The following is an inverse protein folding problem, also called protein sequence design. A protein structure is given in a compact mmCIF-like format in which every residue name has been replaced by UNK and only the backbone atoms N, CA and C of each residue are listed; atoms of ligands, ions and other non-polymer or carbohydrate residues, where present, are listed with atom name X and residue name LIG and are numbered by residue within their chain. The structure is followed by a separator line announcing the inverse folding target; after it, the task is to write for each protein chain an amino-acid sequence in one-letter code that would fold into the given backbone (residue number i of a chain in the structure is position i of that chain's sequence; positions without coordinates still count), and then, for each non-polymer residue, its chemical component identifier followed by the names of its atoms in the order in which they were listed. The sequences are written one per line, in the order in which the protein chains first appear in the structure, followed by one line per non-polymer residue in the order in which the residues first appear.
data_IF_095723092694
#
_entry.id   IF_095723092694
#
_cell.length_a   1.000
_cell.length_b   1.000
_cell.length_c   1.000
_cell.angle_alpha   90.00
_cell.angle_beta   90.00
_cell.angle_gamma   90.00
#
_symmetry.space_group_name_H-M   'P 1'
#
loop_
_entity.id
_entity.type
_entity.pdbx_description
1 polymer ?
#
# COMPACT_ATOMS: atom_id res chain seq x y z
N UNK A 1 10.24 0.52 14.05
CA UNK A 1 9.16 0.90 12.78
C UNK A 1 8.78 2.06 12.45
N UNK A 2 9.12 2.62 11.86
CA UNK A 2 9.01 3.94 10.76
C UNK A 2 7.74 3.74 9.83
N UNK A 3 6.81 4.21 9.18
CA UNK A 3 6.01 4.39 8.39
C UNK A 3 6.36 5.21 7.41
N UNK A 4 6.26 5.00 5.83
CA UNK A 4 6.04 6.12 5.09
C UNK A 4 4.84 5.60 3.84
N UNK A 5 3.54 6.55 4.19
CA UNK A 5 2.67 6.61 3.77
C UNK A 5 2.53 6.94 2.07
N UNK A 6 2.55 6.28 0.93
CA UNK A 6 2.74 7.04 -0.30
C UNK A 6 1.52 7.17 -1.10
N UNK A 7 0.62 8.15 -1.63
CA UNK A 7 -0.55 8.22 -1.67
C UNK A 7 -0.39 9.16 -3.33
N UNK A 8 -1.34 8.90 -4.13
CA UNK A 8 -1.73 9.29 -5.13
C UNK A 8 -2.50 10.45 -5.15
N UNK A 9 -2.12 11.49 -6.09
CA UNK A 9 -3.83 12.35 -6.32
C UNK A 9 -4.29 12.05 -7.34
N UNK A 10 -4.50 13.19 -8.57
CA UNK A 10 -5.08 13.53 -9.49
C UNK A 10 -5.51 12.57 -10.32
N UNK A 11 -4.59 12.17 -10.87
CA UNK A 11 -4.57 10.66 -11.97
C UNK A 11 -4.05 9.30 -11.36
N UNK A 12 -4.44 8.15 -12.04
CA UNK A 12 -3.38 6.37 -11.66
C UNK A 12 -2.53 6.78 -12.83
N UNK A 13 -1.59 6.17 -12.42
CA UNK A 13 -0.10 5.78 -13.52
C UNK A 13 0.81 7.06 -13.43
N UNK A 14 0.93 7.98 -12.33
CA UNK A 14 1.78 9.35 -12.12
C UNK A 14 3.05 8.91 -11.92
N UNK A 15 3.67 7.59 -11.28
CA UNK A 15 4.81 6.96 -10.86
C UNK A 15 4.93 6.79 -9.36
N UNK A 16 3.95 6.18 -8.79
CA UNK A 16 3.76 6.31 -7.34
C UNK A 16 4.68 5.28 -7.05
N UNK A 17 4.92 4.12 -7.67
CA UNK A 17 6.10 2.72 -7.16
C UNK A 17 7.12 3.33 -7.77
N UNK A 18 7.45 3.71 -8.62
CA UNK A 18 8.89 4.90 -9.33
C UNK A 18 9.10 5.49 -7.43
N UNK A 19 8.14 6.16 -7.44
CA UNK A 19 8.78 7.12 -6.05
C UNK A 19 8.85 6.38 -5.17
N UNK A 20 8.15 5.62 -4.62
CA UNK A 20 8.53 4.86 -3.26
C UNK A 20 9.48 4.31 -3.50
N UNK A 21 9.77 3.15 -4.67
CA UNK A 21 10.96 2.51 -4.94
C UNK A 21 12.14 3.30 -4.46
N UNK A 22 12.02 4.67 -5.32
CA UNK A 22 13.05 5.10 -5.48
C UNK A 22 13.93 5.76 -3.84
N UNK A 23 13.11 5.83 -2.47
CA UNK A 23 12.92 6.22 -1.72
C UNK A 23 13.32 4.98 -0.85
N UNK A 24 12.94 4.07 -1.00
CA UNK A 24 13.84 2.06 -0.60
C UNK A 24 14.77 2.16 -0.80
N UNK A 25 15.03 1.92 -2.07
CA UNK A 25 16.72 2.01 -2.47
C UNK A 25 17.45 3.06 -1.95
N UNK A 26 16.99 4.49 -1.58
CA UNK A 26 18.39 5.28 -0.66
C UNK A 26 18.14 5.19 0.74
N UNK A 27 17.21 4.66 1.03
CA UNK A 27 17.54 4.41 2.87
C UNK A 27 18.05 2.80 3.01
N UNK A 28 17.39 1.96 1.97
CA UNK A 28 18.69 0.62 2.25
C UNK A 28 20.18 0.65 2.17
N UNK A 29 20.48 2.09 0.95
CA UNK A 29 21.61 2.63 0.62
C UNK A 29 22.59 3.44 1.72
N UNK A 30 21.69 3.70 2.86
CA UNK A 30 22.08 4.84 4.36
C UNK A 30 21.93 3.24 5.22
N UNK A 31 21.68 2.11 5.13
CA UNK A 31 22.25 0.76 5.82
C UNK A 31 21.00 0.68 6.63
N UNK A 32 19.68 1.29 6.16
CA UNK A 32 18.05 0.76 6.92
C UNK A 32 17.65 -0.64 6.21
N UNK A 33 17.09 -1.34 6.86
CA UNK A 33 16.25 -2.68 7.10
C UNK A 33 15.26 -2.30 6.15
N UNK A 34 14.79 -2.13 5.38
CA UNK A 34 13.55 -1.29 4.25
C UNK A 34 12.61 -2.71 3.73
N UNK A 35 11.21 -2.79 4.34
CA UNK A 35 9.92 -3.31 3.57
C UNK A 35 9.42 -2.36 2.79
N UNK A 36 8.22 -2.88 2.61
CA UNK A 36 7.00 -2.31 1.33
C UNK A 36 5.66 -3.37 1.64
N UNK A 37 5.02 -2.25 1.59
CA UNK A 37 3.45 -3.17 1.16
C UNK A 37 3.04 -2.46 0.13
N UNK A 38 2.37 -3.17 -0.46
CA UNK A 38 1.71 -2.40 -1.94
C UNK A 38 -0.15 -2.59 -1.62
N UNK A 39 -0.83 -1.75 -1.49
CA UNK A 39 -2.45 -1.63 -1.35
C UNK A 39 -2.70 -1.48 -2.72
N UNK A 40 -3.95 -2.19 -2.87
CA UNK A 40 -5.17 -2.22 -4.28
C UNK A 40 -6.04 -2.04 -3.73
N UNK A 41 -6.77 -0.53 -4.18
CA UNK A 41 -8.52 -0.44 -3.60
C UNK A 41 -9.19 -1.44 -4.39
N UNK A 42 -8.99 -2.06 -5.13
CA UNK A 42 -9.61 -2.90 -5.99
C UNK A 42 -10.46 -4.28 -5.19
N UNK A 43 -11.42 -4.98 -5.64
CA UNK A 43 -12.17 -6.25 -4.94
C UNK A 43 -11.85 -7.27 -5.24
N UNK A 44 -10.56 -7.70 -6.69
CA UNK A 44 -10.12 -8.83 -6.38
C UNK A 44 -9.28 -9.57 -5.30
N UNK A 45 -9.29 -10.51 -5.00
CA UNK A 45 -8.12 -11.23 -3.87
C UNK A 45 -6.79 -11.23 -4.68
N UNK A 46 -6.56 -12.12 -5.41
CA UNK A 46 -5.40 -11.92 -5.97
C UNK A 46 -5.46 -11.43 -7.61
N UNK A 47 -4.01 -10.64 -8.07
CA UNK A 47 -3.88 -10.35 -9.39
C UNK A 47 -4.21 -11.30 -10.73
N UNK A 48 -3.83 -12.44 -10.31
CA UNK A 48 -3.67 -13.76 -11.22
C UNK A 48 -4.78 -13.63 -12.31
N UNK A 49 -6.12 -13.39 -12.22
CA UNK A 49 -7.08 -13.59 -12.50
C UNK A 49 -7.31 -12.64 -13.25
N UNK A 50 -7.11 -11.56 -13.25
CA UNK A 50 -7.09 -10.08 -14.03
C UNK A 50 -6.06 -10.70 -15.98
N UNK A 51 -6.75 -10.08 -16.56
CA UNK A 51 -6.15 -9.86 -18.19
C UNK A 51 -5.03 -9.05 -18.32
N UNK A 52 -4.04 -9.70 -18.95
CA UNK A 52 -2.45 -8.79 -18.77
C UNK A 52 -2.85 -7.32 -19.52
N UNK A 53 -4.26 -7.16 -20.38
CA UNK A 53 -4.71 -6.16 -21.04
C UNK A 53 -5.32 -4.89 -20.50
N UNK A 54 -5.81 -5.55 -18.86
CA UNK A 54 -6.67 -4.57 -18.36
C UNK A 54 -5.92 -3.94 -16.96
N UNK A 55 -5.08 -4.90 -16.33
CA UNK A 55 -4.45 -4.31 -15.20
C UNK A 55 -2.93 -4.47 -15.60
N UNK A 56 -1.92 -4.49 -16.74
CA UNK A 56 -1.04 -4.96 -16.72
C UNK A 56 -0.31 -6.24 -16.33
N UNK A 57 0.84 -6.43 -16.84
CA UNK A 57 1.10 -8.03 -16.54
C UNK A 57 1.19 -8.58 -14.58
N UNK A 58 1.31 -9.63 -14.42
CA UNK A 58 1.07 -9.96 -13.18
C UNK A 58 2.41 -10.72 -12.82
N UNK A 59 2.70 -10.05 -11.64
CA UNK A 59 4.00 -10.69 -11.15
C UNK A 59 3.64 -11.71 -9.97
N UNK A 60 5.27 -12.75 -10.23
CA UNK A 60 4.60 -13.83 -9.37
C UNK A 60 6.29 -13.72 -8.06
N UNK A 61 5.87 -14.01 -7.04
CA UNK A 61 6.76 -13.91 -5.79
C UNK A 61 7.26 -15.10 -5.46
N UNK A 62 8.05 -15.25 -4.87
CA UNK A 62 9.21 -16.63 -4.36
C UNK A 62 8.39 -17.51 -3.71
N UNK A 63 7.23 -16.85 -3.12
CA UNK A 63 6.33 -17.90 -2.39
C UNK A 63 5.05 -18.72 -3.64
N UNK A 64 5.47 -18.24 -4.69
CA UNK A 64 4.79 -18.93 -5.82
C UNK A 64 2.88 -17.81 -6.15
N UNK A 65 2.84 -16.90 -5.47
CA UNK A 65 1.96 -16.12 -5.42
C UNK A 65 2.11 -15.08 -6.55
N UNK A 66 0.73 -14.80 -7.09
CA UNK A 66 0.17 -13.81 -8.13
C UNK A 66 -0.12 -12.50 -7.69
N UNK A 67 0.51 -11.61 -7.66
CA UNK A 67 0.36 -10.29 -7.23
C UNK A 67 0.66 -9.36 -8.47
N UNK A 68 0.27 -8.05 -7.84
CA UNK A 68 0.34 -6.56 -8.75
C UNK A 68 1.84 -6.65 -9.49
N UNK A 69 1.94 -5.93 -10.52
CA UNK A 69 3.29 -5.68 -11.07
C UNK A 69 4.07 -4.67 -10.31
N UNK A 70 3.56 -3.37 -9.20
CA UNK A 70 4.24 -2.71 -8.45
C UNK A 70 5.45 -3.82 -7.26
N UNK A 71 4.46 -4.64 -6.81
CA UNK A 71 6.05 -5.32 -6.27
C UNK A 71 6.85 -5.86 -7.08
N UNK A 72 6.97 -6.11 -8.09
CA UNK A 72 8.68 -6.50 -8.99
C UNK A 72 9.12 -5.11 -8.56
N UNK A 73 8.51 -4.35 -9.04
CA UNK A 73 9.38 -2.74 -9.50
C UNK A 73 10.17 -2.79 -7.43
N UNK A 74 9.07 -3.29 -6.39
CA UNK A 74 10.16 -3.25 -5.06
C UNK A 74 11.22 -4.50 -5.20
N UNK A 75 11.18 -5.50 -5.37
CA UNK A 75 11.51 -6.41 -5.43
C UNK A 75 13.62 -6.00 -5.60
N UNK A 76 13.18 -5.82 -6.94
CA UNK A 76 14.28 -4.95 -8.36
C UNK A 76 15.15 -3.72 -7.83
N UNK A 77 14.54 -2.76 -7.21
CA UNK A 77 14.70 -1.82 -6.77
C UNK A 77 15.39 -1.66 -5.58
N UNK A 78 14.87 -2.30 -4.40
CA UNK A 78 15.36 -2.14 -2.73
C UNK A 78 15.61 -3.73 -2.75
N UNK A 79 15.75 -4.29 -3.61
CA UNK A 79 16.81 -6.20 -3.47
C UNK A 79 15.94 -6.72 -1.73
N UNK A 80 14.56 -6.78 -2.12
CA UNK A 80 14.05 -7.37 -1.13
C UNK A 80 13.48 -8.90 -1.73
N UNK A 81 12.59 -9.67 -1.21
CA UNK A 81 11.93 -11.00 -0.84
C UNK A 81 10.70 -11.14 -0.72
N UNK A 82 9.33 -10.48 -0.92
CA UNK A 82 8.47 -10.11 -0.44
C UNK A 82 7.19 -11.57 -0.55
N UNK A 83 6.25 -11.51 0.44
CA UNK A 83 5.69 -12.09 0.23
C UNK A 83 4.18 -12.33 -0.48
N UNK A 84 2.99 -12.55 -0.62
CA UNK A 84 1.94 -12.87 -0.72
C UNK A 84 1.32 -11.47 0.20
N UNK A 85 1.27 -11.56 1.87
CA UNK A 85 1.64 -10.81 2.64
C UNK A 85 1.63 -9.28 2.16
N UNK A 86 2.59 -8.87 1.75
CA UNK A 86 3.17 -7.49 1.44
C UNK A 86 1.85 -7.11 0.15
N UNK A 87 0.95 -7.78 -0.57
CA UNK A 87 0.18 -7.32 -1.41
C UNK A 87 -1.19 -7.72 -0.72
N UNK A 88 -1.79 -6.31 -0.58
CA UNK A 88 -3.16 -6.46 0.50
C UNK A 88 -4.28 -5.49 -0.34
N UNK A 89 -5.27 -6.01 -0.77
CA UNK A 89 -6.10 -5.76 -1.64
C UNK A 89 -7.81 -5.93 -0.63
N UNK A 90 -8.45 -4.57 -1.26
CA UNK A 90 -10.02 -4.55 -0.89
C UNK A 90 -10.82 -6.28 -0.76
N UNK A 91 -10.37 -7.13 -1.44
CA UNK A 91 -11.03 -8.28 -0.91
C UNK A 91 -10.01 -9.10 -0.33
N UNK A 92 -9.24 -9.23 -0.05
CA UNK A 92 -8.46 -9.96 0.72
C UNK A 92 -8.54 -9.39 2.34
N UNK A 93 -9.01 -8.21 2.71
CA UNK A 93 -9.27 -7.02 3.96
C UNK A 93 -10.89 -7.56 4.39
N UNK A 94 -12.04 -7.93 3.25
CA UNK A 94 -13.37 -8.12 3.04
C UNK A 94 -13.33 -9.83 3.57
N UNK A 95 -12.32 -10.38 3.04
CA UNK A 95 -12.73 -11.77 2.82
C UNK A 95 -12.54 -12.48 4.66
N UNK A 96 -11.40 -11.43 4.88
CA UNK A 96 -10.56 -12.07 6.25
C UNK A 96 -11.49 -11.67 7.50
N UNK A 97 -12.58 -10.42 7.21
CA UNK A 97 -13.24 -9.82 7.98
C UNK A 97 -14.64 -10.89 7.98
N UNK A 98 -15.26 -10.79 7.24
CA UNK A 98 -16.07 -11.74 6.93
C UNK A 98 -16.23 -13.32 7.27
N UNK A 99 -14.67 -14.05 7.61
CA UNK A 99 -14.46 -15.04 8.25
C UNK A 99 -14.49 -15.07 9.52
N UNK A 100 -13.68 -14.08 10.10
CA UNK A 100 -13.71 -13.79 11.37
C UNK A 100 -15.45 -13.63 11.81
N UNK A 101 -15.96 -12.76 11.30
CA UNK A 101 -17.78 -12.56 11.53
C UNK A 101 -18.26 -14.20 11.64
N UNK A 102 -18.36 -15.05 10.52
CA UNK A 102 -18.54 -16.53 10.93
C UNK A 102 -18.22 -17.20 11.90
N UNK A 103 -16.83 -16.93 12.37
CA UNK A 103 -16.25 -17.98 13.27
C UNK A 103 -16.86 -17.17 14.60
N UNK A 104 -17.51 -16.36 14.81
CA UNK A 104 -17.90 -15.83 16.02
C UNK A 104 -17.07 -14.47 16.72
N UNK A 105 -15.82 -14.43 16.28
CA UNK A 105 -15.25 -13.85 16.65
C UNK A 105 -15.11 -12.54 17.43
N UNK A 106 -15.99 -11.72 16.67
CA UNK A 106 -16.83 -10.56 17.52
C UNK A 106 -18.06 -10.56 18.28
N UNK A 107 -17.99 -11.69 19.05
CA UNK A 107 -18.77 -12.08 20.04
C UNK A 107 -20.17 -11.71 19.68
N UNK A 108 -20.93 -11.81 18.55
CA UNK A 108 -22.69 -11.34 18.27
C UNK A 108 -22.80 -9.99 17.86
N UNK A 109 -21.32 -8.88 17.86
CA UNK A 109 -21.34 -7.88 17.54
C UNK A 109 -21.92 -7.39 16.20
N UNK A 110 -22.36 -6.41 15.72
CA UNK A 110 -22.65 -5.91 14.14
C UNK A 110 -21.01 -5.54 13.59
N UNK A 111 -20.60 -5.76 12.63
CA UNK A 111 -19.47 -5.61 12.31
C UNK A 111 -19.35 -4.51 11.25
N UNK A 112 -18.89 -3.65 10.76
CA UNK A 112 -19.15 -2.37 10.32
C UNK A 112 -17.71 -1.82 10.00
N UNK A 113 -17.61 -1.10 8.95
CA UNK A 113 -16.22 -0.62 8.52
C UNK A 113 -15.42 -0.08 9.14
N UNK A 114 -15.71 0.92 9.78
CA UNK A 114 -15.32 1.21 11.82
C UNK A 114 -16.19 0.82 12.36
N UNK A 115 -14.93 0.21 13.21
CA UNK A 115 -13.80 -0.24 13.38
C UNK A 115 -12.98 -1.36 12.51
N UNK A 116 -13.97 -1.97 12.18
CA UNK A 116 -13.78 -3.90 12.19
C UNK A 116 -12.85 -3.92 11.07
N UNK A 117 -13.22 -3.05 9.93
CA UNK A 117 -11.92 -2.90 8.50
C UNK A 117 -10.91 -1.87 8.60
N UNK A 118 -11.09 -0.72 9.05
CA UNK A 118 -9.97 -0.13 9.62
C UNK A 118 -9.17 -0.59 10.49
N UNK A 119 -9.44 -1.56 11.46
CA UNK A 119 -8.87 -2.40 12.20
C UNK A 119 -7.82 -3.33 11.61
N UNK A 120 -8.52 -4.55 10.98
CA UNK A 120 -8.23 -5.18 10.21
C UNK A 120 -6.86 -4.74 9.15
N UNK A 121 -6.99 -3.35 8.57
CA UNK A 121 -6.11 -2.56 7.93
C UNK A 121 -4.59 -2.73 8.28
N UNK A 122 -5.09 -1.95 9.97
CA UNK A 122 -3.87 -2.05 10.08
C UNK A 122 -2.98 -2.80 11.51
N UNK A 123 -3.89 -3.48 11.78
CA UNK A 123 -3.51 -5.24 12.09
C UNK A 123 -2.83 -5.71 10.76
N UNK A 124 -2.98 -5.91 10.00
CA UNK A 124 -2.50 -6.82 8.72
C UNK A 124 -0.95 -5.87 8.33
N UNK A 125 -1.01 -4.47 8.35
CA UNK A 125 -0.16 -3.56 8.17
C UNK A 125 0.97 -4.17 8.62
N UNK A 126 0.70 -3.38 10.51
CA UNK A 126 1.60 -3.70 11.54
C UNK A 126 2.44 -4.79 11.52
N UNK A 127 1.74 -6.49 11.48
CA UNK A 127 1.74 -7.32 11.55
C UNK A 127 3.13 -7.77 10.27
N UNK A 128 2.53 -7.45 8.67
CA UNK A 128 3.35 -7.49 7.82
C UNK A 128 4.68 -7.13 7.64
N UNK A 129 4.47 -5.42 8.23
CA UNK A 129 5.42 -4.55 8.13
C UNK A 129 6.46 -5.30 9.26
N UNK A 130 6.44 -5.72 10.05
CA UNK A 130 7.60 -6.62 11.25
C UNK A 130 8.45 -7.63 10.15
N UNK A 131 7.46 -8.11 9.14
CA UNK A 131 8.51 -9.51 8.77
C UNK A 131 9.65 -8.85 8.23
N UNK A 132 10.65 -9.77 8.12
CA UNK A 132 12.26 -9.59 7.96
C UNK A 132 11.64 -10.03 6.48
N UNK A 133 12.55 -9.27 4.91
CA UNK A 133 12.36 -9.57 3.97
C UNK A 133 13.16 -9.33 3.23
N UNK A 134 14.42 -9.94 3.42
CA UNK A 134 16.17 -9.58 3.39
C UNK A 134 17.06 -10.81 3.96
N UNK A 135 18.32 -11.63 3.50
CA UNK A 135 19.02 -12.11 4.22
C UNK A 135 19.63 -11.88 4.84
N UNK A 136 19.64 -10.70 5.29
CA UNK A 136 20.28 -10.26 7.05
C UNK A 136 18.71 -11.12 8.41
N UNK A 137 17.89 -11.71 8.05
CA UNK A 137 16.70 -11.87 8.73
C UNK A 137 16.31 -10.96 9.94
N UNK A 138 16.71 -9.52 9.41
CA UNK A 138 16.25 -8.44 10.75
C UNK A 138 14.63 -8.44 10.60
N UNK A 139 14.04 -7.53 11.53
CA UNK A 139 12.82 -6.96 11.27
C UNK A 139 13.21 -5.76 10.84
N UNK A 140 12.14 -4.74 9.98
CA UNK A 140 12.20 -3.76 9.02
C UNK A 140 12.48 -2.87 10.43
N UNK A 141 13.29 -1.68 9.79
CA UNK A 141 13.42 -0.50 10.66
C UNK A 141 12.03 0.67 9.79
N UNK A 142 11.62 0.65 8.67
CA UNK A 142 10.98 0.96 7.74
C UNK A 142 10.14 0.70 6.63
N UNK A 143 8.79 0.80 7.20
CA UNK A 143 7.57 0.06 5.90
C UNK A 143 7.60 1.32 5.36
N UNK A 144 7.54 1.45 3.66
CA UNK A 144 7.26 2.48 2.48
C UNK A 144 5.64 1.02 2.06
N UNK A 145 4.99 2.19 2.93
CA UNK A 145 3.03 1.93 2.16
C UNK A 145 3.34 2.37 0.98
N UNK A 146 2.83 2.10 0.14
CA UNK A 146 1.81 2.22 -1.35
C UNK A 146 0.38 2.32 -1.29
N UNK A 147 -0.29 3.28 -1.07
CA UNK A 147 -2.26 2.93 -1.51
C UNK A 147 -1.93 3.17 -3.09
N UNK A 148 -2.45 2.55 -3.70
CA UNK A 148 -2.77 2.19 -5.32
C UNK A 148 -3.83 3.27 -5.47
N UNK A 149 -3.88 3.58 -6.88
CA UNK A 149 -5.33 3.88 -7.18
C UNK A 149 -5.06 5.67 -6.90
N UNK A 150 -6.00 6.28 -6.51
CA UNK A 150 -6.26 7.57 -6.84
C UNK A 150 -6.59 8.10 -5.10
N UNK A 151 -6.81 9.45 -4.93
CA UNK A 151 -7.48 9.71 -3.10
C UNK A 151 -8.55 9.89 -3.57
N UNK A 152 -9.75 9.94 -2.91
CA UNK A 152 -11.22 10.55 -2.74
C UNK A 152 -12.16 9.54 -3.82
N UNK A 153 -11.32 8.77 -4.54
CA UNK A 153 -12.78 7.39 -4.37
C UNK A 153 -13.18 7.12 -3.65
N UNK A 154 -13.73 6.18 -3.62
CA UNK A 154 -14.47 5.37 -2.75
C UNK A 154 -13.93 3.78 -2.06
N UNK A 155 -13.28 3.99 -3.47
CA UNK A 155 -12.54 2.53 -2.91
C UNK A 155 -11.27 2.76 -1.92
N UNK A 156 -11.06 4.14 -2.28
CA UNK A 156 -9.49 4.47 -0.99
C UNK A 156 -10.11 4.70 0.31
N UNK A 157 -11.66 5.00 0.40
CA UNK A 157 -11.74 5.72 1.70
C UNK A 157 -11.82 4.19 2.88
N UNK A 158 -11.67 3.60 3.04
CA UNK A 158 -11.45 2.55 4.06
C UNK A 158 -10.30 2.68 4.45
N UNK A 159 -8.81 2.84 3.45
CA UNK A 159 -7.67 2.97 3.62
C UNK A 159 -7.14 3.69 4.46
N UNK A 160 -7.45 5.04 4.04
CA UNK A 160 -7.40 6.11 4.19
C UNK A 160 -7.76 6.86 5.35
N UNK A 161 -8.74 6.01 5.97
CA UNK A 161 -9.50 6.13 7.25
C UNK A 161 -8.49 5.43 8.63
N UNK A 162 -8.70 3.92 8.17
CA UNK A 162 -7.17 3.02 8.57
C UNK A 162 -5.77 3.84 8.85
N UNK A 163 -4.91 4.41 7.91
CA UNK A 163 -3.73 5.39 8.24
C UNK A 163 -4.25 6.26 8.77
N UNK A 164 -5.28 6.95 8.78
CA UNK A 164 -5.79 8.43 10.02
C UNK A 164 -5.79 8.03 11.44
N UNK A 165 -6.18 6.59 11.62
CA UNK A 165 -6.18 6.17 13.08
C UNK A 165 -4.90 5.53 13.21
N UNK A 166 -3.78 4.78 12.58
CA UNK A 166 -2.57 4.35 12.53
C UNK A 166 -2.13 5.13 12.73
N UNK A 167 -2.00 6.53 12.50
CA UNK A 167 -0.87 8.10 12.41
C UNK A 167 -1.09 7.99 14.04
N UNK A 168 -2.06 7.92 14.93
CA UNK A 168 -2.12 7.77 15.83
C UNK A 168 -1.54 7.05 17.06
N UNK A 169 -2.18 5.63 16.77
CA UNK A 169 -1.96 4.43 17.09
C UNK A 169 -0.02 4.06 17.07
N UNK A 170 0.33 4.32 15.97
CA UNK A 170 2.10 4.31 16.38
C UNK A 170 2.78 5.26 16.79
N UNK A 171 2.31 7.03 16.70
CA UNK A 171 2.65 8.04 17.50
C UNK A 171 3.76 8.98 16.06
N UNK A 172 3.31 10.41 16.59
CA UNK A 172 3.63 11.05 15.09
C UNK A 172 4.99 10.97 14.24
N UNK A 173 6.02 10.81 15.14
CA UNK A 173 7.10 10.91 15.29
C UNK A 173 7.46 9.68 14.51
N UNK A 174 6.71 8.56 14.24
CA UNK A 174 6.64 7.07 13.53
C UNK A 174 5.74 6.86 11.96
N UNK A 175 5.24 7.93 11.96
CA UNK A 175 4.15 8.42 11.06
C UNK A 175 4.53 9.15 9.97
N UNK A 176 5.04 9.25 8.17
CA UNK A 176 4.82 9.59 7.34
C UNK A 176 4.53 9.78 6.36
N UNK A 177 3.71 10.78 5.61
CA UNK A 177 2.94 10.68 4.23
C UNK A 177 3.86 11.17 3.32
N UNK A 178 4.16 11.02 2.31
CA UNK A 178 4.26 11.63 0.55
C UNK A 178 3.10 11.73 -0.37
N UNK A 179 2.54 12.50 -0.85
CA UNK A 179 1.48 12.70 -1.74
C UNK A 179 2.20 12.83 -3.20
N UNK A 180 1.93 11.78 -4.21
CA UNK A 180 1.90 12.08 -5.50
C UNK A 180 1.24 12.84 -6.24
N UNK A 181 1.46 13.82 -6.74
CA UNK A 181 0.36 15.04 -7.66
C UNK A 181 1.06 15.26 -8.64
N UNK A 182 0.14 15.91 -9.40
CA UNK A 182 0.01 16.07 -10.90
C UNK A 182 0.26 17.86 -11.03
N UNK A 183 1.42 18.31 -11.22
CA UNK A 183 1.38 19.85 -11.88
C UNK A 183 1.26 19.59 -13.16
N UNK A 184 0.60 19.87 -14.14
CA UNK A 184 0.35 19.77 -15.94
C UNK A 184 1.06 21.26 -15.91
N UNK A 185 1.73 20.99 -17.35
CA UNK A 185 1.63 22.01 -18.04
C UNK A 185 1.32 21.77 -19.67
N UNK A 186 0.39 22.50 -20.20
CA UNK A 186 -1.23 22.69 -21.32
C UNK A 186 0.07 23.69 -22.21
N UNK A 187 0.21 22.89 -23.15
CA UNK A 187 0.70 23.77 -24.38
C UNK A 187 -0.01 24.88 -24.98
N UNK A 188 -1.37 25.01 -24.42
CA UNK A 188 -2.20 25.80 -25.31
C UNK A 188 -2.29 27.25 -23.84
N UNK A 189 -1.90 26.83 -22.98
CA UNK A 189 -1.42 28.14 -21.85
C UNK A 189 -0.32 28.25 -21.21
N UNK A 190 0.53 28.02 -21.70
CA UNK A 190 2.01 28.05 -21.43
C UNK A 190 2.83 27.94 -20.45
N UNK A 191 2.18 28.06 -19.61
CA UNK A 191 2.46 28.08 -17.84
C UNK A 191 1.97 26.20 -16.77
N UNK A 192 2.95 25.91 -15.75
CA UNK A 192 2.68 25.15 -15.27
C UNK A 192 1.44 25.58 -14.39
N UNK A 193 0.02 24.52 -14.02
CA UNK A 193 -0.75 25.05 -13.72
C UNK A 193 -0.86 23.77 -12.13
N UNK A 194 -0.85 24.43 -11.21
CA UNK A 194 -1.06 23.83 -9.93
C UNK A 194 -2.11 23.61 -8.82
N UNK A 195 -3.39 23.80 -9.47
CA UNK A 195 -4.48 24.03 -9.08
C UNK A 195 -5.09 22.24 -9.02
N UNK A 196 -4.90 21.40 -9.97
CA UNK A 196 -5.17 20.19 -9.81
C UNK A 196 -4.48 19.66 -8.06
N UNK A 197 -2.95 20.04 -7.62
CA UNK A 197 -2.34 19.42 -6.17
C UNK A 197 -2.90 20.40 -5.34
N UNK A 198 -3.91 21.61 -5.29
CA UNK A 198 -4.54 22.16 -4.10
C UNK A 198 -6.19 21.28 -3.83
N UNK A 199 -6.49 20.78 -4.80
CA UNK A 199 -7.80 20.02 -4.56
C UNK A 199 -7.40 18.75 -3.76
#
# INVERSE_FOLDING_TARGET
MKYLLVTGGVISGIGKGIVSSSVGALMKANGWVVTCIKIDPYLNIDAGTFSPYEHGEVYVLDDGSEVDLDLGNYERYIDVTLTKDHNITTGKIYQQVTQRERKGEYLGKTVQVVPHITDAIQEWVIKVAQMPVDASGKVPELCIIELGGTIGDIESMPFVEAFRQLQYRVGQQNFCCAHVSLVPNLSSVGEPKTKPTQV
#
